data_IF_272648138853
#
_entry.id   IF_272648138853
#
_cell.length_a   1.000
_cell.length_b   1.000
_cell.length_c   1.000
_cell.angle_alpha   90.00
_cell.angle_beta   90.00
_cell.angle_gamma   90.00
#
_symmetry.space_group_name_H-M   'P 1'
#
loop_
_entity.id
_entity.type
_entity.pdbx_description
1 polymer ?
#
# COMPACT_ATOMS: atom_id res chain seq x y z
N UNK A 1 13.59 34.55 -26.89
CA UNK A 1 14.46 33.80 -25.86
C UNK A 1 13.85 32.96 -25.60
N UNK A 2 14.50 31.41 -25.90
CA UNK A 2 14.16 30.03 -25.42
C UNK A 2 13.58 29.90 -24.24
N UNK A 3 12.92 29.59 -24.22
CA UNK A 3 12.76 28.78 -23.00
C UNK A 3 13.48 27.62 -22.58
N UNK A 4 14.25 27.43 -21.52
CA UNK A 4 14.76 26.12 -21.21
C UNK A 4 13.63 25.39 -20.35
N UNK A 5 13.01 24.26 -21.54
CA UNK A 5 12.12 23.48 -21.05
C UNK A 5 13.20 22.54 -20.13
N UNK A 6 12.94 22.20 -18.81
CA UNK A 6 13.38 20.93 -18.05
C UNK A 6 12.98 20.06 -18.47
N UNK A 7 13.55 19.01 -18.84
CA UNK A 7 13.36 17.78 -19.44
C UNK A 7 13.14 16.81 -17.69
N UNK A 8 12.69 16.06 -17.69
CA UNK A 8 12.35 15.63 -16.46
C UNK A 8 13.12 14.25 -17.03
N UNK A 9 14.24 14.03 -15.47
CA UNK A 9 15.22 12.70 -15.89
C UNK A 9 14.98 12.77 -14.18
N UNK A 10 15.27 11.29 -14.36
CA UNK A 10 15.91 10.69 -12.68
C UNK A 10 17.31 10.30 -12.52
N UNK A 11 17.55 11.11 -11.61
CA UNK A 11 18.82 11.43 -11.05
C UNK A 11 18.70 10.66 -9.92
N UNK A 12 20.50 10.78 -9.70
CA UNK A 12 20.70 10.40 -8.16
C UNK A 12 21.84 11.28 -7.62
N UNK A 13 21.52 11.72 -6.52
CA UNK A 13 21.81 12.85 -6.09
C UNK A 13 22.42 11.97 -4.66
N UNK A 14 23.61 12.61 -4.40
CA UNK A 14 24.39 11.38 -2.63
C UNK A 14 25.39 13.09 -2.52
N UNK A 15 25.11 12.93 -1.21
CA UNK A 15 25.85 14.46 -0.39
C UNK A 15 26.83 14.04 0.17
N UNK A 16 27.12 13.00 0.56
CA UNK A 16 28.47 11.80 1.20
C UNK A 16 28.50 12.71 2.49
N UNK A 17 29.27 13.55 2.89
CA UNK A 17 29.34 14.12 3.99
C UNK A 17 29.71 15.68 4.21
N UNK A 18 28.88 16.17 5.25
CA UNK A 18 28.73 17.72 5.43
C UNK A 18 26.93 18.16 5.24
N UNK A 19 27.00 19.47 5.41
CA UNK A 19 25.90 19.79 5.32
C UNK A 19 25.34 20.26 3.66
N UNK A 20 24.94 19.49 3.12
CA UNK A 20 24.57 19.30 1.43
C UNK A 20 23.09 19.74 1.26
N UNK A 21 22.66 20.21 0.31
CA UNK A 21 22.00 20.97 -0.04
C UNK A 21 21.52 20.47 -1.64
N UNK A 22 20.82 18.88 -1.26
CA UNK A 22 20.46 18.23 -2.52
C UNK A 22 18.83 19.05 -3.33
N UNK A 23 19.23 19.15 -4.16
CA UNK A 23 17.82 19.59 -5.38
C UNK A 23 17.82 19.41 -6.54
N UNK A 24 16.64 18.10 -6.59
CA UNK A 24 16.13 17.46 -8.03
C UNK A 24 15.02 18.55 -8.13
N UNK A 25 14.62 18.39 -9.58
CA UNK A 25 13.38 19.40 -10.46
C UNK A 25 12.53 18.31 -10.81
N UNK A 26 12.32 17.54 -11.59
CA UNK A 26 11.62 16.74 -12.54
C UNK A 26 11.90 15.64 -12.43
N UNK A 27 11.39 14.11 -12.23
CA UNK A 27 11.33 12.78 -12.39
C UNK A 27 11.67 12.63 -11.22
N UNK A 28 11.37 10.51 -11.47
CA UNK A 28 11.41 10.00 -9.78
C UNK A 28 13.11 10.14 -9.12
N UNK A 29 13.46 10.52 -8.83
CA UNK A 29 15.05 11.06 -7.99
C UNK A 29 15.53 10.11 -6.81
N UNK A 30 16.51 9.95 -6.88
CA UNK A 30 16.87 9.06 -5.20
C UNK A 30 17.34 10.02 -5.02
N UNK A 31 17.26 10.99 -3.83
CA UNK A 31 18.41 12.00 -2.82
C UNK A 31 18.69 11.40 -1.50
N UNK A 32 20.36 10.75 -1.50
CA UNK A 32 20.57 10.42 -0.50
C UNK A 32 22.06 11.46 0.22
N UNK A 33 21.16 12.17 1.79
CA UNK A 33 21.67 13.09 2.48
C UNK A 33 23.98 12.88 2.69
N UNK A 34 23.28 11.35 3.45
CA UNK A 34 24.67 10.68 3.99
C UNK A 34 24.55 11.50 5.35
N UNK A 35 26.15 12.02 5.84
CA UNK A 35 26.52 12.16 6.96
C UNK A 35 26.53 14.20 7.43
N UNK A 36 25.68 14.33 8.27
CA UNK A 36 25.47 15.83 8.77
C UNK A 36 24.37 15.90 8.44
N UNK A 37 24.02 18.05 8.31
CA UNK A 37 22.61 18.32 8.68
C UNK A 37 22.43 18.45 6.87
N UNK A 38 21.33 17.40 5.97
CA UNK A 38 21.27 18.12 4.87
C UNK A 38 20.10 18.26 4.60
N UNK A 39 19.54 19.19 3.50
CA UNK A 39 18.25 19.43 2.96
C UNK A 39 17.90 19.07 1.42
N UNK A 40 16.85 18.02 1.49
CA UNK A 40 16.62 17.77 0.07
C UNK A 40 15.19 18.10 -0.15
N UNK A 41 15.07 18.13 -1.12
CA UNK A 41 14.06 18.89 -2.39
C UNK A 41 14.01 18.08 -4.01
N UNK A 42 13.04 17.11 -3.73
CA UNK A 42 12.74 16.20 -4.87
C UNK A 42 12.50 16.95 -5.78
N UNK A 43 11.29 17.81 -5.79
CA UNK A 43 10.34 18.70 -6.77
C UNK A 43 9.18 18.30 -7.59
N UNK A 44 9.27 17.64 -8.82
CA UNK A 44 7.91 16.83 -8.75
C UNK A 44 8.23 15.63 -9.73
N UNK A 45 7.74 14.46 -9.00
CA UNK A 45 8.05 12.71 -9.45
C UNK A 45 7.61 12.25 -8.07
N UNK A 46 8.24 10.96 -8.29
CA UNK A 46 7.99 10.11 -7.53
C UNK A 46 9.67 9.73 -6.94
N UNK A 47 9.81 10.48 -5.59
CA UNK A 47 10.84 10.71 -5.22
C UNK A 47 11.41 10.07 -4.39
N UNK A 48 12.67 9.49 -3.91
CA UNK A 48 13.10 8.41 -2.46
C UNK A 48 14.36 9.26 -1.83
N UNK A 49 13.46 9.73 -0.44
CA UNK A 49 14.39 10.55 0.36
C UNK A 49 15.58 9.31 1.09
N UNK A 50 16.76 9.37 1.23
CA UNK A 50 17.14 8.48 2.00
C UNK A 50 18.22 9.23 2.81
N UNK A 51 17.43 9.31 4.54
CA UNK A 51 17.88 10.35 5.28
C UNK A 51 18.68 10.09 7.03
N UNK A 52 19.43 10.78 7.24
CA UNK A 52 19.85 10.44 8.64
C UNK A 52 19.42 11.31 9.86
N UNK A 53 19.92 11.63 10.77
CA UNK A 53 20.14 12.51 11.95
C UNK A 53 20.02 13.71 11.42
N UNK A 54 18.86 15.06 11.71
CA UNK A 54 19.28 16.05 11.93
C UNK A 54 18.81 16.92 10.25
N UNK A 55 18.45 15.89 9.38
CA UNK A 55 18.36 16.07 7.53
C UNK A 55 16.37 16.85 7.62
N UNK A 56 16.24 17.42 6.41
CA UNK A 56 15.51 18.27 6.48
C UNK A 56 15.24 17.67 4.77
N UNK A 57 13.69 17.30 4.77
CA UNK A 57 13.03 16.99 3.74
C UNK A 57 11.78 17.65 2.91
N UNK A 58 11.47 18.10 2.08
CA UNK A 58 10.69 18.98 1.30
C UNK A 58 10.08 18.52 0.08
N UNK A 59 9.07 18.47 -0.02
CA UNK A 59 8.36 17.83 -1.57
C UNK A 59 7.06 18.75 -1.35
N UNK A 60 7.08 19.40 -2.94
CA UNK A 60 6.67 19.61 -3.48
C UNK A 60 4.91 19.42 -3.88
N UNK A 61 4.92 17.90 -4.56
CA UNK A 61 3.77 17.40 -4.45
C UNK A 61 3.44 16.03 -3.89
N UNK A 62 4.10 15.11 -2.63
CA UNK A 62 4.12 15.04 -1.49
C UNK A 62 3.94 13.53 -2.31
N UNK A 63 4.36 13.17 -3.37
CA UNK A 63 4.59 11.92 -4.04
C UNK A 63 6.21 11.04 -3.82
N UNK A 64 6.03 10.14 -3.36
CA UNK A 64 7.30 9.30 -3.20
C UNK A 64 7.53 8.35 -1.92
N UNK A 65 8.45 8.57 -1.37
CA UNK A 65 8.98 7.83 0.36
C UNK A 65 9.99 8.50 0.46
N UNK A 66 10.05 8.21 2.11
CA UNK A 66 11.14 8.31 3.35
C UNK A 66 11.66 7.12 3.77
N UNK A 67 13.44 7.02 3.58
CA UNK A 67 13.75 6.09 3.81
C UNK A 67 14.63 6.69 5.01
N UNK A 68 14.61 5.76 6.64
CA UNK A 68 15.60 6.39 7.84
C UNK A 68 16.25 4.74 7.95
N UNK A 69 17.76 4.26 7.33
CA UNK A 69 18.51 3.41 8.08
C UNK A 69 17.73 2.12 7.29
N UNK A 70 17.71 2.21 6.25
CA UNK A 70 16.85 1.40 4.99
C UNK A 70 15.27 1.27 5.06
N UNK A 71 15.00 1.42 6.32
CA UNK A 71 13.96 1.38 6.79
C UNK A 71 12.86 2.76 6.01
N UNK A 72 11.55 1.78 5.08
CA UNK A 72 10.73 3.35 4.83
C UNK A 72 9.75 4.10 6.34
N UNK A 73 9.73 5.70 5.74
CA UNK A 73 8.50 5.53 7.15
C UNK A 73 7.57 5.39 6.66
N UNK A 74 6.96 4.98 7.13
CA UNK A 74 5.14 4.73 6.96
C UNK A 74 4.42 5.48 7.98
N UNK A 75 4.89 6.35 9.00
CA UNK A 75 4.07 7.30 9.87
C UNK A 75 3.76 6.30 11.29
N UNK A 76 2.83 6.74 11.44
CA UNK A 76 2.19 6.37 13.17
C UNK A 76 1.01 6.29 13.88
N UNK A 77 0.82 5.80 14.74
CA UNK A 77 -0.34 6.00 15.59
C UNK A 77 -0.26 6.90 16.62
N UNK A 78 -1.48 8.01 17.04
CA UNK A 78 -1.03 8.27 18.79
C UNK A 78 -2.12 7.91 19.23
N UNK A 79 -1.21 7.44 20.95
CA UNK A 79 -2.50 6.80 21.89
C UNK A 79 -2.49 7.93 22.89
N UNK A 80 -3.44 7.74 23.95
CA UNK A 80 -3.90 8.86 24.74
C UNK A 80 -2.95 9.16 26.12
N UNK A 81 -2.56 8.02 26.20
CA UNK A 81 -0.89 8.14 26.68
C UNK A 81 0.20 8.94 25.76
N UNK A 82 0.33 9.51 24.75
CA UNK A 82 1.44 9.71 24.07
C UNK A 82 1.34 11.91 24.14
N UNK A 83 2.07 12.36 24.19
CA UNK A 83 2.17 13.53 24.10
C UNK A 83 1.12 14.52 23.06
N UNK A 84 0.72 15.34 23.16
CA UNK A 84 -0.27 15.93 21.66
C UNK A 84 0.77 16.22 20.85
N UNK A 85 0.34 15.50 19.29
CA UNK A 85 0.95 15.83 18.17
C UNK A 85 1.59 14.95 17.96
N UNK A 86 2.18 13.59 19.03
CA UNK A 86 3.24 12.56 19.10
C UNK A 86 2.21 11.50 18.82
N UNK A 87 3.14 10.72 17.38
CA UNK A 87 2.95 9.78 17.28
C UNK A 87 3.91 8.33 17.10
N UNK A 88 3.71 7.48 17.29
CA UNK A 88 4.54 6.06 17.22
C UNK A 88 4.63 5.13 16.08
N UNK A 89 5.57 4.77 15.82
CA UNK A 89 5.71 3.56 14.59
C UNK A 89 5.15 2.40 14.74
N UNK A 90 5.02 1.60 14.41
CA UNK A 90 4.26 0.44 14.87
C UNK A 90 4.95 -0.65 15.40
N UNK A 91 6.35 -0.55 14.78
CA UNK A 91 7.28 -1.32 15.53
C UNK A 91 7.81 -0.63 17.18
N UNK A 92 7.65 0.68 17.24
CA UNK A 92 7.91 1.50 18.16
C UNK A 92 9.29 2.33 18.05
N UNK A 93 10.40 1.68 16.93
CA UNK A 93 11.24 2.49 16.54
C UNK A 93 11.71 4.26 16.52
N UNK A 94 10.02 4.55 15.43
CA UNK A 94 10.26 6.25 15.55
C UNK A 94 8.73 6.90 15.72
N UNK A 95 9.44 7.72 16.73
CA UNK A 95 8.70 8.90 16.97
C UNK A 95 8.43 10.17 15.81
N UNK A 96 7.41 10.36 15.61
CA UNK A 96 6.83 11.37 15.08
C UNK A 96 5.80 12.59 15.72
N UNK A 97 6.69 13.81 15.71
CA UNK A 97 5.77 15.10 16.48
C UNK A 97 5.50 16.26 14.96
N UNK A 98 4.59 16.12 15.21
CA UNK A 98 3.51 17.16 14.11
C UNK A 98 3.86 18.85 14.56
N UNK A 99 4.14 19.83 14.22
CA UNK A 99 4.21 20.98 14.83
C UNK A 99 4.03 21.99 13.40
N UNK A 100 3.11 22.90 13.43
CA UNK A 100 2.66 23.73 12.40
C UNK A 100 2.73 23.19 10.58
N UNK A 101 2.87 21.96 10.75
CA UNK A 101 2.84 21.13 9.19
C UNK A 101 4.55 20.38 9.10
N UNK A 102 5.44 20.72 9.91
CA UNK A 102 6.17 20.05 10.04
C UNK A 102 6.23 18.78 10.41
N UNK A 103 6.93 17.61 9.98
CA UNK A 103 7.15 16.39 10.52
C UNK A 103 8.26 16.17 10.68
N UNK A 104 8.52 16.28 12.58
CA UNK A 104 9.84 15.76 13.08
C UNK A 104 10.01 14.20 13.30
N UNK A 105 10.77 13.40 12.47
CA UNK A 105 11.13 11.98 12.95
C UNK A 105 12.24 11.81 13.63
N UNK A 106 12.35 10.75 15.00
CA UNK A 106 13.45 10.68 15.48
C UNK A 106 13.70 9.16 15.97
N UNK A 107 14.55 8.81 15.81
CA UNK A 107 14.63 7.14 16.20
C UNK A 107 14.97 7.07 17.70
N UNK A 108 14.33 6.16 17.86
CA UNK A 108 14.31 6.01 19.30
C UNK A 108 15.62 5.43 19.84
N UNK A 109 15.66 3.97 18.65
CA UNK A 109 17.20 3.49 18.68
C UNK A 109 18.17 3.87 18.73
N UNK A 110 18.42 5.17 18.57
CA UNK A 110 19.81 6.12 18.23
C UNK A 110 20.34 6.05 20.02
N UNK A 111 22.00 5.23 20.62
CA UNK A 111 22.16 5.09 21.59
C UNK A 111 23.44 6.44 21.37
N UNK A 112 23.57 7.33 20.65
CA UNK A 112 24.34 8.41 20.50
C UNK A 112 23.32 9.68 20.51
N UNK A 113 23.58 10.66 21.48
CA UNK A 113 22.78 12.13 21.54
C UNK A 113 22.77 12.50 20.07
N UNK A 114 24.49 12.84 19.59
CA UNK A 114 24.20 13.33 17.92
C UNK A 114 23.21 12.34 16.84
N UNK A 115 23.07 11.29 17.26
CA UNK A 115 21.64 10.61 16.29
C UNK A 115 20.84 10.75 16.58
N UNK A 116 20.11 10.99 17.63
CA UNK A 116 18.80 11.62 18.26
C UNK A 116 18.43 13.20 17.72
N UNK A 117 19.27 13.55 17.08
CA UNK A 117 18.67 14.52 16.24
C UNK A 117 16.93 14.49 15.27
N UNK A 118 16.18 15.02 15.61
CA UNK A 118 15.23 14.36 14.75
C UNK A 118 15.35 15.23 13.26
N UNK A 119 14.97 14.64 12.22
CA UNK A 119 14.85 15.06 10.91
C UNK A 119 13.52 15.22 10.75
N UNK A 120 13.51 16.09 9.78
CA UNK A 120 12.34 17.31 9.11
C UNK A 120 11.85 17.35 8.68
N UNK A 121 10.45 17.03 7.96
CA UNK A 121 9.55 17.09 6.38
C UNK A 121 8.92 18.52 6.57
N UNK A 122 8.39 18.98 6.05
CA UNK A 122 8.51 20.80 6.08
C UNK A 122 6.96 20.71 5.28
N UNK A 123 6.10 21.57 5.37
CA UNK A 123 4.78 20.98 5.07
C UNK A 123 4.24 19.91 4.66
N UNK A 124 4.82 19.41 5.82
CA UNK A 124 3.89 17.98 5.72
C UNK A 124 2.36 17.68 5.91
N UNK A 125 1.79 16.59 5.15
CA UNK A 125 0.25 16.67 5.66
C UNK A 125 0.45 15.09 5.25
N UNK A 126 -0.51 13.96 6.24
CA UNK A 126 -0.75 13.20 6.42
C UNK A 126 -1.15 12.25 5.13
N UNK A 127 -0.21 11.24 4.52
CA UNK A 127 -0.26 10.65 3.27
C UNK A 127 0.10 10.83 2.44
N UNK A 128 0.83 12.51 2.75
CA UNK A 128 2.30 12.48 1.85
C UNK A 128 3.65 11.14 1.70
N UNK A 129 4.39 10.67 0.88
CA UNK A 129 5.65 10.29 0.96
C UNK A 129 5.20 8.57 1.30
N UNK A 130 3.84 8.92 1.42
CA UNK A 130 3.83 7.29 2.02
C UNK A 130 3.57 6.97 3.63
N UNK A 131 3.31 8.64 4.17
CA UNK A 131 3.44 8.24 5.69
C UNK A 131 2.16 9.35 6.44
N UNK A 132 1.63 7.95 6.76
CA UNK A 132 0.16 8.32 7.62
C UNK A 132 0.38 8.27 9.52
N UNK A 133 0.19 9.64 9.67
CA UNK A 133 -0.15 9.58 11.19
C UNK A 133 -1.85 9.47 11.57
N UNK A 134 -2.13 8.62 12.85
CA UNK A 134 -3.45 8.25 12.79
C UNK A 134 -3.69 8.28 14.16
N UNK A 135 -4.92 8.75 15.17
CA UNK A 135 -5.10 8.86 16.93
C UNK A 135 -5.46 10.24 17.04
N UNK A 136 -6.01 9.78 18.39
CA UNK A 136 -7.28 10.55 18.92
C UNK A 136 -6.86 12.04 19.14
N UNK A 137 -7.55 13.01 18.61
CA UNK A 137 -7.53 14.16 19.09
C UNK A 137 -7.32 16.08 19.31
N UNK A 138 -7.74 16.08 18.35
CA UNK A 138 -8.74 17.62 18.37
C UNK A 138 -7.63 18.80 17.36
N UNK A 139 -8.57 19.26 16.71
CA UNK A 139 -8.69 21.28 15.72
C UNK A 139 -7.60 21.18 15.08
N UNK A 140 -8.28 21.00 13.46
CA UNK A 140 -9.62 22.10 12.89
C UNK A 140 -9.78 21.40 11.53
N UNK A 141 -11.03 20.77 11.70
CA UNK A 141 -12.05 20.64 10.92
C UNK A 141 -13.07 21.61 11.13
N UNK A 142 -13.47 22.64 10.66
CA UNK A 142 -14.25 23.13 10.37
C UNK A 142 -14.97 22.89 8.88
N UNK A 143 -16.54 22.66 9.00
CA UNK A 143 -17.30 22.80 8.46
C UNK A 143 -16.92 22.24 6.94
N UNK A 144 -18.30 21.07 6.55
CA UNK A 144 -19.65 20.53 6.84
C UNK A 144 -19.59 19.57 5.99
N UNK A 145 -20.21 18.15 6.48
CA UNK A 145 -21.38 18.16 7.33
C UNK A 145 -21.57 16.54 7.73
N UNK A 146 -21.82 16.34 9.25
CA UNK A 146 -22.03 14.99 9.79
C UNK A 146 -23.55 14.76 9.93
N UNK A 147 -24.15 13.51 10.35
CA UNK A 147 -23.51 12.06 10.45
C UNK A 147 -24.69 10.83 10.25
N UNK A 148 -23.68 9.96 10.18
CA UNK A 148 -24.84 8.27 10.83
C UNK A 148 -23.46 7.70 11.15
N UNK A 149 -23.81 7.78 12.64
CA UNK A 149 -23.14 6.45 13.54
C UNK A 149 -23.74 4.84 12.69
N UNK A 150 -23.12 3.67 12.37
CA UNK A 150 -23.62 2.75 12.75
C UNK A 150 -22.14 1.41 12.87
N UNK A 151 -21.33 1.01 13.99
CA UNK A 151 -21.21 0.24 14.13
C UNK A 151 -19.81 -0.27 13.23
N UNK A 152 -18.46 -0.66 13.67
CA UNK A 152 -17.27 -1.55 13.83
C UNK A 152 -16.98 -1.90 12.38
N UNK A 153 -15.70 -1.12 12.02
CA UNK A 153 -14.47 -2.48 10.68
C UNK A 153 -13.49 -1.64 10.85
N UNK A 154 -12.31 -2.10 10.41
CA UNK A 154 -11.09 -1.94 10.65
C UNK A 154 -10.41 -1.20 9.13
N UNK A 155 -9.24 -1.00 8.36
CA UNK A 155 -9.24 0.58 7.82
C UNK A 155 -8.74 -0.07 6.38
N UNK A 156 -8.86 1.02 5.81
CA UNK A 156 -9.23 1.06 4.20
C UNK A 156 -8.00 0.93 3.20
N UNK A 157 -8.13 -0.37 3.34
CA UNK A 157 -6.29 -0.74 2.13
C UNK A 157 -6.42 -2.53 2.03
N UNK A 158 -5.63 -3.58 1.62
CA UNK A 158 -5.33 -4.83 1.56
C UNK A 158 -5.09 -5.53 2.71
N UNK A 159 -5.33 -6.42 2.98
CA UNK A 159 -5.39 -7.23 4.34
C UNK A 159 -3.55 -7.55 4.29
N UNK A 160 -3.08 -7.23 5.65
CA UNK A 160 -1.80 -7.25 5.71
C UNK A 160 -0.86 -9.15 5.00
N UNK A 161 -2.16 -9.83 5.02
CA UNK A 161 -1.29 -11.43 5.00
C UNK A 161 -1.50 -11.73 3.06
N UNK A 162 -2.20 -10.92 2.30
CA UNK A 162 -2.44 -10.18 0.91
C UNK A 162 -1.54 -9.56 0.57
N UNK A 163 -0.83 -9.24 1.08
CA UNK A 163 -0.15 -7.47 0.77
C UNK A 163 1.44 -8.42 -0.61
N UNK A 164 1.76 -10.35 -0.35
CA UNK A 164 2.51 -10.30 -1.33
C UNK A 164 1.54 -10.53 -2.48
N UNK A 165 0.43 -10.30 -3.01
CA UNK A 165 -0.57 -10.98 -3.79
C UNK A 165 -0.48 -9.25 -4.18
N UNK A 166 -0.94 -8.57 -3.62
CA UNK A 166 -1.16 -7.21 -4.55
C UNK A 166 -0.45 -6.21 -5.05
N UNK A 167 1.40 -7.15 -4.19
CA UNK A 167 2.68 -6.60 -4.46
C UNK A 167 2.72 -7.24 -6.14
N UNK A 168 2.84 -8.36 -6.72
CA UNK A 168 2.61 -9.14 -7.67
C UNK A 168 1.60 -8.52 -9.09
N UNK A 169 0.46 -8.20 -8.08
CA UNK A 169 -0.73 -6.95 -9.17
C UNK A 169 -0.41 -6.05 -9.29
N UNK A 170 0.35 -5.23 -8.90
CA UNK A 170 0.80 -4.06 -8.60
C UNK A 170 2.28 -3.90 -9.54
N UNK A 171 3.23 -5.10 -9.53
CA UNK A 171 4.05 -5.26 -10.78
C UNK A 171 3.47 -5.51 -12.29
N UNK A 172 2.28 -6.22 -12.03
CA UNK A 172 1.66 -6.36 -13.49
C UNK A 172 1.49 -5.69 -14.12
N UNK A 173 0.42 -4.78 -13.11
CA UNK A 173 -0.35 -3.53 -13.83
C UNK A 173 0.63 -2.53 -14.31
N UNK A 174 1.63 -2.29 -13.54
CA UNK A 174 2.70 -1.26 -13.78
C UNK A 174 3.50 -1.88 -15.41
N UNK A 175 3.56 -3.16 -15.29
CA UNK A 175 4.20 -3.55 -17.01
C UNK A 175 2.88 -3.42 -17.99
N UNK A 176 1.59 -3.31 -17.55
CA UNK A 176 0.69 -2.87 -18.47
C UNK A 176 1.36 -1.48 -19.05
N UNK A 177 1.11 -0.38 -18.34
CA UNK A 177 1.66 0.70 -18.02
C UNK A 177 2.52 1.31 -19.13
N UNK A 178 3.52 0.28 -18.86
CA UNK A 178 4.91 0.37 -19.57
C UNK A 178 4.76 0.13 -20.85
N UNK A 179 3.94 -0.76 -21.48
CA UNK A 179 3.92 -1.18 -22.87
C UNK A 179 3.14 -0.26 -23.16
N UNK A 180 1.81 0.48 -22.69
CA UNK A 180 0.92 1.58 -23.39
C UNK A 180 1.71 2.85 -22.76
N UNK A 181 3.39 3.09 -23.10
CA UNK A 181 3.52 4.23 -22.29
C UNK A 181 2.71 5.12 -21.46
N UNK A 182 2.25 4.43 -20.63
CA UNK A 182 1.33 5.80 -19.56
C UNK A 182 2.03 5.55 -18.13
N UNK A 183 2.39 6.76 -17.86
CA UNK A 183 2.85 6.77 -16.35
C UNK A 183 1.81 6.15 -14.97
N UNK A 184 2.34 5.31 -13.94
CA UNK A 184 1.49 4.95 -12.95
C UNK A 184 0.61 6.67 -12.75
N UNK A 185 -0.73 6.22 -12.43
CA UNK A 185 -1.96 7.31 -11.94
C UNK A 185 -2.93 6.11 -11.24
N UNK A 186 -4.21 7.05 -10.68
CA UNK A 186 -4.74 6.65 -9.83
C UNK A 186 -5.73 5.74 -10.64
N UNK A 187 -6.10 5.52 -12.03
CA UNK A 187 -6.60 4.43 -12.60
C UNK A 187 -5.87 3.10 -12.61
N UNK A 188 -4.38 3.11 -12.90
CA UNK A 188 -3.69 2.26 -12.00
C UNK A 188 -3.67 1.31 -10.86
N UNK A 189 -3.88 2.37 -9.83
CA UNK A 189 -4.41 2.50 -8.20
C UNK A 189 -5.73 1.35 -8.34
N UNK A 190 -6.95 1.28 -8.94
CA UNK A 190 -8.23 1.35 -9.30
C UNK A 190 -7.74 -0.59 -9.83
N UNK A 191 -7.13 -0.17 -11.33
CA UNK A 191 -6.99 -1.24 -11.54
C UNK A 191 -6.41 -2.35 -10.76
N UNK A 192 -5.22 -2.15 -9.80
CA UNK A 192 -4.46 -3.13 -8.68
C UNK A 192 -5.86 -3.40 -8.13
N UNK A 193 -6.45 -2.72 -7.21
CA UNK A 193 -7.38 -3.11 -6.32
C UNK A 193 -8.57 -3.77 -6.65
N UNK A 194 -9.19 -3.61 -7.86
CA UNK A 194 -10.01 -4.40 -8.77
C UNK A 194 -9.49 -5.66 -8.83
N UNK A 195 -8.27 -5.78 -9.55
CA UNK A 195 -7.76 -7.05 -9.65
C UNK A 195 -7.37 -7.80 -8.71
N UNK A 196 -6.98 -7.31 -7.56
CA UNK A 196 -7.09 -7.81 -6.02
C UNK A 196 -8.76 -8.57 -5.63
N UNK A 197 -9.13 -7.64 -5.64
CA UNK A 197 -11.05 -8.16 -5.38
C UNK A 197 -10.98 -9.16 -6.42
N UNK A 198 -11.48 -9.66 -7.69
CA UNK A 198 -11.39 -9.50 -8.37
C UNK A 198 -10.57 -11.42 -7.99
N UNK A 199 -9.45 -11.43 -7.73
CA UNK A 199 -8.24 -12.87 -7.08
C UNK A 199 -9.29 -13.23 -5.85
N UNK A 200 -9.56 -12.50 -4.70
CA UNK A 200 -10.12 -12.87 -3.85
C UNK A 200 -11.44 -13.36 -4.14
N UNK A 201 -12.30 -12.91 -4.87
CA UNK A 201 -13.55 -13.39 -5.34
C UNK A 201 -13.78 -14.80 -5.91
N UNK A 202 -12.20 -15.00 -6.61
CA UNK A 202 -12.03 -16.11 -7.38
C UNK A 202 -11.19 -17.19 -6.78
N UNK A 203 -11.34 -17.03 -5.06
CA UNK A 203 -10.41 -17.92 -4.11
C UNK A 203 -9.20 -17.82 -4.11
N UNK A 204 -8.63 -16.85 -4.91
CA UNK A 204 -7.09 -17.22 -4.94
C UNK A 204 -6.41 -16.93 -3.59
N UNK A 205 -5.23 -17.47 -3.46
CA UNK A 205 -4.33 -17.69 -1.84
C UNK A 205 -3.45 -16.42 -1.71
N UNK A 206 -3.14 -15.96 -0.68
CA UNK A 206 -1.92 -15.12 -0.91
C UNK A 206 -0.64 -15.46 -1.42
N UNK A 207 -0.22 -16.87 -1.09
CA UNK A 207 0.83 -17.56 -1.93
C UNK A 207 0.48 -17.89 -3.58
N UNK A 208 -0.68 -17.35 -3.92
CA UNK A 208 -0.96 -17.56 -5.61
C UNK A 208 0.25 -16.94 -6.44
N UNK A 209 0.60 -17.52 -7.58
CA UNK A 209 1.28 -16.15 -8.34
C UNK A 209 -0.28 -15.90 -9.11
N UNK A 210 0.38 -14.44 -9.24
CA UNK A 210 -0.79 -13.52 -9.98
C UNK A 210 -0.28 -12.90 -10.75
N UNK A 211 -1.19 -12.10 -11.76
CA UNK A 211 -0.56 -11.87 -13.07
C UNK A 211 -2.06 -10.85 -13.42
N UNK A 212 -2.04 -9.69 -13.75
CA UNK A 212 -3.42 -8.90 -14.75
C UNK A 212 -2.97 -8.93 -15.98
N UNK A 213 -4.07 -8.93 -16.85
CA UNK A 213 -3.58 -9.10 -18.65
C UNK A 213 -4.99 -8.35 -18.94
N UNK A 214 -5.05 -7.71 -20.50
CA UNK A 214 -5.89 -6.86 -20.90
C UNK A 214 -6.23 -7.92 -22.33
N UNK A 215 -7.72 -7.53 -22.16
CA UNK A 215 -7.91 -8.03 -23.94
C UNK A 215 -6.75 -7.67 -25.29
N UNK A 216 -6.27 -8.43 -26.12
CA UNK A 216 -6.20 -8.20 -27.23
C UNK A 216 -7.84 -8.04 -27.90
N UNK A 217 -7.32 -6.90 -28.98
CA UNK A 217 -8.29 -6.36 -30.10
C UNK A 217 -8.82 -7.74 -30.96
N UNK A 218 -10.35 -8.26 -30.33
CA UNK A 218 -10.69 -9.05 -31.40
C UNK A 218 -12.02 -8.18 -32.31
N UNK A 219 -12.61 -9.47 -33.13
CA UNK A 219 -13.86 -9.02 -34.07
C UNK A 219 -14.79 -7.86 -33.29
N UNK A 220 -15.09 -8.12 -32.01
CA UNK A 220 -16.21 -7.42 -31.29
C UNK A 220 -15.79 -6.77 -30.02
N UNK A 221 -14.43 -6.55 -29.70
CA UNK A 221 -14.20 -5.85 -28.85
C UNK A 221 -12.33 -5.14 -29.40
N UNK A 222 -12.81 -3.88 -28.25
CA UNK A 222 -11.15 -3.55 -28.32
C UNK A 222 -10.61 -3.45 -27.48
N UNK A 223 -8.96 -2.95 -27.88
CA UNK A 223 -7.75 -4.05 -26.81
C UNK A 223 -8.02 -3.00 -25.41
N UNK A 224 -8.08 -3.79 -24.59
CA UNK A 224 -8.51 -3.40 -23.49
C UNK A 224 -10.05 -2.88 -22.67
N UNK A 225 -10.64 -3.57 -23.50
CA UNK A 225 -12.47 -3.49 -22.77
C UNK A 225 -12.18 -4.52 -21.92
N UNK A 226 -11.54 -5.66 -21.68
CA UNK A 226 -11.43 -6.67 -20.52
C UNK A 226 -10.66 -6.76 -19.87
N UNK A 227 -10.52 -6.73 -18.48
CA UNK A 227 -9.45 -6.99 -17.26
C UNK A 227 -9.67 -8.72 -17.36
N UNK A 228 -8.37 -9.12 -16.95
CA UNK A 228 -8.11 -10.78 -16.37
C UNK A 228 -7.26 -10.37 -15.17
N UNK A 229 -7.55 -11.27 -14.24
CA UNK A 229 -6.49 -11.90 -13.19
C UNK A 229 -6.79 -13.38 -13.58
N UNK A 230 -5.20 -13.54 -13.58
CA UNK A 230 -5.10 -15.10 -13.94
C UNK A 230 -3.83 -15.42 -12.79
N UNK A 231 -4.21 -16.49 -12.34
CA UNK A 231 -3.43 -17.57 -11.38
C UNK A 231 -2.57 -18.93 -12.13
N UNK A 232 -1.47 -18.51 -11.29
CA UNK A 232 0.03 -19.29 -12.09
C UNK A 232 0.51 -20.72 -10.56
N UNK A 233 1.49 -21.47 -11.35
CA UNK A 233 2.36 -22.04 -10.25
C UNK A 233 1.46 -23.15 -9.69
N UNK A 234 2.30 -23.38 -8.15
CA UNK A 234 1.59 -24.56 -7.63
C UNK A 234 0.02 -24.63 -6.93
N UNK A 235 0.00 -23.37 -6.42
CA UNK A 235 -1.89 -23.07 -6.55
C UNK A 235 -2.32 -23.37 -7.50
N UNK A 236 -1.91 -23.39 -8.30
CA UNK A 236 -3.29 -23.15 -9.45
C UNK A 236 -4.02 -24.27 -9.98
N UNK A 237 -5.72 -24.33 -9.73
CA UNK A 237 -5.86 -25.74 -10.37
C UNK A 237 -5.80 -26.41 -11.19
N UNK A 238 -6.35 -27.76 -11.62
CA UNK A 238 -5.90 -28.15 -12.69
C UNK A 238 -6.92 -27.65 -13.55
N UNK A 239 -8.16 -27.22 -13.36
CA UNK A 239 -9.73 -26.80 -13.98
C UNK A 239 -8.79 -25.17 -14.51
N UNK A 240 -8.52 -25.16 -15.69
CA UNK A 240 -8.12 -23.83 -16.22
C UNK A 240 -8.94 -22.35 -16.25
N UNK A 241 -10.24 -22.75 -16.21
CA UNK A 241 -11.16 -21.82 -15.84
C UNK A 241 -10.92 -21.39 -14.56
N UNK A 242 -10.87 -22.24 -13.47
CA UNK A 242 -10.73 -21.66 -12.33
C UNK A 242 -9.50 -20.96 -11.68
N UNK A 243 -8.96 -20.53 -12.49
CA UNK A 243 -7.11 -19.97 -12.65
C UNK A 243 -7.56 -18.74 -13.29
N UNK A 244 -8.85 -18.15 -13.44
CA UNK A 244 -9.01 -16.69 -14.45
C UNK A 244 -10.18 -15.97 -13.22
N UNK A 245 -9.75 -14.91 -13.40
CA UNK A 245 -11.24 -13.94 -13.55
C UNK A 245 -10.97 -13.22 -14.27
N UNK A 246 -12.22 -12.43 -14.84
CA UNK A 246 -12.43 -11.21 -15.66
C UNK A 246 -13.47 -10.49 -15.12
N UNK A 247 -12.91 -9.29 -15.27
CA UNK A 247 -14.69 -7.94 -15.46
C UNK A 247 -14.19 -7.30 -16.73
N UNK A 248 -15.04 -6.27 -17.02
CA UNK A 248 -15.11 -4.92 -17.72
C UNK A 248 -14.12 -3.88 -17.15
N UNK A 249 -13.33 -3.37 -18.14
CA UNK A 249 -12.17 -2.63 -17.68
C UNK A 249 -13.02 -1.15 -17.07
N UNK A 250 -13.97 -0.91 -17.50
CA UNK A 250 -15.23 -0.08 -17.16
C UNK A 250 -15.80 -0.08 -15.98
N UNK A 251 -15.72 -1.34 -15.53
CA UNK A 251 -15.96 -1.40 -14.12
C UNK A 251 -15.51 -1.68 -13.25
N UNK A 252 -13.60 -2.55 -13.41
CA UNK A 252 -12.65 -2.25 -12.71
C UNK A 252 -12.09 -0.73 -12.19
N UNK A 253 -12.49 0.32 -12.85
CA UNK A 253 -12.05 1.60 -13.02
C UNK A 253 -13.41 2.48 -12.37
N UNK A 254 -14.27 2.03 -12.19
CA UNK A 254 -15.44 2.42 -11.78
C UNK A 254 -15.29 3.22 -10.26
N UNK A 255 -15.08 2.30 -9.35
CA UNK A 255 -15.44 2.56 -8.06
C UNK A 255 -13.65 2.81 -8.28
N UNK A 256 -13.42 3.79 -6.24
CA UNK A 256 -11.95 3.84 -5.84
C UNK A 256 -10.95 2.58 -5.66
N UNK A 257 -10.17 2.89 -5.21
CA UNK A 257 -9.51 1.53 -5.09
C UNK A 257 -9.25 1.37 -3.53
N UNK A 258 -9.83 2.49 -2.41
CA UNK A 258 -10.49 2.31 -1.03
C UNK A 258 -12.01 1.50 -1.13
N UNK A 259 -12.54 1.53 -2.38
CA UNK A 259 -14.13 1.03 -2.07
C UNK A 259 -13.86 -0.62 -2.73
N UNK A 260 -12.93 -0.97 -3.47
CA UNK A 260 -12.75 -2.51 -4.29
C UNK A 260 -11.95 -2.62 -2.90
N UNK A 261 -10.47 -2.10 -2.17
CA UNK A 261 -10.02 -3.15 -0.99
C UNK A 261 -11.21 -3.53 -0.15
N UNK A 262 -12.34 -2.66 0.08
CA UNK A 262 -13.01 -2.88 1.21
C UNK A 262 -13.81 -4.29 1.16
N UNK A 263 -14.37 -3.90 -0.41
CA UNK A 263 -15.48 -5.09 -1.01
C UNK A 263 -14.11 -6.51 -0.93
N UNK A 264 -13.12 -6.67 -1.36
CA UNK A 264 -12.33 -8.06 -1.25
C UNK A 264 -11.94 -8.16 0.61
N UNK A 265 -11.67 -7.23 1.40
CA UNK A 265 -11.96 -7.61 2.71
C UNK A 265 -12.85 -8.51 3.19
N UNK A 266 -14.11 -7.52 2.82
CA UNK A 266 -15.77 -8.46 3.50
C UNK A 266 -16.03 -9.84 2.45
N UNK A 267 -15.65 -9.71 1.37
CA UNK A 267 -15.37 -11.11 0.93
C UNK A 267 -14.46 -12.21 1.46
N UNK A 268 -13.10 -11.74 2.42
CA UNK A 268 -12.86 -12.93 2.30
C UNK A 268 -12.91 -13.41 3.64
N UNK A 269 -13.48 -12.21 4.64
CA UNK A 269 -14.23 -12.18 6.11
C UNK A 269 -15.38 -13.17 6.19
N UNK A 270 -16.27 -13.02 4.91
CA UNK A 270 -16.99 -13.79 4.57
C UNK A 270 -16.58 -15.59 4.33
N UNK A 271 -15.77 -15.73 2.76
CA UNK A 271 -14.95 -16.98 2.82
C UNK A 271 -14.16 -17.80 4.10
N UNK A 272 -13.49 -17.23 4.99
CA UNK A 272 -13.09 -17.69 6.73
C UNK A 272 -14.45 -18.09 6.99
N UNK A 273 -15.18 -17.26 7.77
CA UNK A 273 -16.63 -17.60 8.39
C UNK A 273 -16.94 -18.60 7.57
N UNK A 274 -17.31 -18.90 6.17
CA UNK A 274 -18.28 -20.30 5.87
C UNK A 274 -16.97 -21.40 5.93
N UNK A 275 -16.18 -21.42 5.91
CA UNK A 275 -14.77 -22.18 5.87
C UNK A 275 -15.16 -22.91 7.28
N UNK A 276 -15.04 -22.07 8.66
CA UNK A 276 -15.25 -22.29 9.71
C UNK A 276 -16.26 -23.02 10.22
N UNK A 277 -17.25 -23.00 9.40
CA UNK A 277 -18.61 -23.48 9.93
C UNK A 277 -18.57 -24.64 9.36
N UNK A 278 -17.96 -25.05 7.72
CA UNK A 278 -18.36 -25.78 7.29
C UNK A 278 -17.13 -27.37 8.33
N UNK A 279 -15.76 -27.11 9.19
CA UNK A 279 -15.08 -27.17 9.56
C UNK A 279 -15.89 -27.61 11.49
N UNK A 280 -16.49 -26.94 12.03
CA UNK A 280 -17.42 -27.15 13.13
C UNK A 280 -18.43 -28.16 12.94
N UNK A 281 -19.09 -28.08 11.70
CA UNK A 281 -19.89 -29.62 11.13
C UNK A 281 -19.63 -30.63 10.46
N UNK A 282 -18.26 -30.67 10.08
CA UNK A 282 -17.81 -32.03 9.57
C UNK A 282 -17.46 -32.24 11.17
N UNK A 283 -16.75 -31.68 12.35
CA UNK A 283 -16.73 -32.20 13.47
C UNK A 283 -17.62 -32.57 14.27
N UNK A 284 -18.60 -32.34 14.43
CA UNK A 284 -20.28 -33.27 14.54
C UNK A 284 -20.48 -34.05 14.09
N UNK A 285 -20.24 -34.48 12.86
CA UNK A 285 -20.29 -35.84 12.47
C UNK A 285 -18.98 -36.61 12.46
N UNK A 286 -18.37 -37.13 13.51
CA UNK A 286 -17.87 -37.76 14.19
C UNK A 286 -17.88 -39.03 13.68
N UNK A 287 -16.68 -40.23 13.22
CA UNK A 287 -16.88 -41.18 12.26
C UNK A 287 -18.26 -42.14 12.32
N UNK A 288 -19.16 -42.56 11.49
CA UNK A 288 -19.49 -43.76 11.40
C UNK A 288 -18.89 -44.48 12.33
N UNK A 289 -19.09 -44.97 13.52
CA UNK A 289 -18.55 -46.21 14.09
C UNK A 289 -18.69 -47.50 13.33
N UNK A 290 -17.68 -48.31 12.86
CA UNK A 290 -18.17 -48.95 12.11
C UNK A 290 -18.27 -50.76 13.17
N UNK A 291 -18.02 -50.31 14.52
CA UNK A 291 -18.59 -51.06 15.70
C UNK A 291 -19.40 -51.76 16.20
N UNK A 292 -20.43 -50.95 15.47
CA UNK A 292 -22.50 -51.35 15.86
C UNK A 292 -23.11 -51.75 14.90
N UNK A 293 -22.01 -52.95 14.25
CA UNK A 293 -22.49 -53.68 12.64
C UNK A 293 -22.38 -55.36 13.68
N UNK A 294 -22.84 -55.10 14.41
CA UNK A 294 -22.52 -56.64 15.52
C UNK A 294 -23.66 -58.00 14.80
N UNK A 295 -23.23 -58.82 14.47
CA UNK A 295 -23.65 -60.06 13.50
C UNK A 295 -25.26 -60.64 14.06
N UNK A 296 -26.00 -59.91 13.81
CA UNK A 296 -27.58 -60.52 13.67
C UNK A 296 -27.23 -62.07 13.93
N UNK A 297 -27.00 -62.92 15.11
CA UNK A 297 -26.88 -64.67 14.59
C UNK A 297 -28.45 -64.21 15.62
N UNK A 298 -28.93 -65.61 14.91
CA UNK A 298 -30.79 -66.22 15.37
C UNK A 298 -31.54 -65.61 14.69
#
# INVERSE_FOLDING_TARGET
MQGNTEIASNDLLIGEGGNDTLRSHRGDDILIGGQGRDRMEGGEGRDTYVIGAGDTVMDSDGMGEVRWGGQQLTGGRHSDSDPANTYRSEDGRFIYTLESNNLSVTDTLATDQALREPAVIENFQSGQLGITLSGAGGGDARSQAAPQKDSGLAPSGPRPEDAAMVEQLRSSVAGLDERANKPWNELSDRMVASAYKMAVEAGFKPDDKVAVALNLPTATQSAGETMFVMRSGPGASPDPYANRAQMPTSEALAASAQQQYLAANQTRDMQEQSRLQELAQAHDRGPDDPSKSGPKMA
#
